data_IF_304139019270
#
_entry.id   IF_304139019270
#
_cell.length_a   1.000
_cell.length_b   1.000
_cell.length_c   1.000
_cell.angle_alpha   90.00
_cell.angle_beta   90.00
_cell.angle_gamma   90.00
#
_symmetry.space_group_name_H-M   'P 1'
#
loop_
_entity.id
_entity.type
_entity.pdbx_description
1 polymer ?
#
# COMPACT_ATOMS: atom_id res chain seq x y z
N UNK A 1 15.77 -11.11 15.63
CA UNK A 1 14.06 -10.00 14.96
C UNK A 1 15.16 -8.57 14.94
N UNK A 2 15.39 -8.24 16.42
CA UNK A 2 15.48 -6.78 16.71
C UNK A 2 16.77 -6.35 15.20
N UNK A 3 17.82 -6.70 15.52
CA UNK A 3 18.74 -6.38 14.26
C UNK A 3 18.28 -6.08 12.99
N UNK A 4 17.19 -7.22 12.72
CA UNK A 4 16.59 -7.20 10.92
C UNK A 4 15.87 -5.90 10.96
N UNK A 5 14.88 -5.56 12.01
CA UNK A 5 14.10 -4.48 12.21
C UNK A 5 14.85 -3.06 12.20
N UNK A 6 15.99 -2.44 12.46
CA UNK A 6 16.88 -1.90 12.96
C UNK A 6 17.77 -1.83 11.63
N UNK A 7 17.85 -2.62 10.77
CA UNK A 7 18.70 -2.41 9.25
C UNK A 7 17.63 -2.23 8.53
N UNK A 8 16.63 -2.94 8.51
CA UNK A 8 15.21 -3.09 7.68
C UNK A 8 14.82 -1.71 7.23
N UNK A 9 14.59 -1.13 8.70
CA UNK A 9 13.71 0.51 8.74
C UNK A 9 14.34 1.39 8.09
N UNK A 10 15.41 1.71 8.34
CA UNK A 10 16.40 2.64 7.53
C UNK A 10 16.84 2.81 6.02
N UNK A 11 16.91 1.38 5.81
CA UNK A 11 17.12 0.78 4.23
C UNK A 11 15.75 0.63 3.30
N UNK A 12 14.78 0.29 3.91
CA UNK A 12 13.73 0.50 3.65
C UNK A 12 12.78 1.81 3.40
N UNK A 13 12.87 2.55 4.26
CA UNK A 13 11.82 4.02 4.63
C UNK A 13 12.68 4.87 4.47
N UNK A 14 13.90 4.82 4.61
CA UNK A 14 14.48 6.46 4.25
C UNK A 14 15.34 6.44 2.91
N UNK A 15 16.21 5.26 3.07
CA UNK A 15 17.21 5.54 2.23
C UNK A 15 17.26 5.79 0.35
N UNK A 16 16.41 5.06 0.57
CA UNK A 16 16.40 5.12 -1.09
C UNK A 16 15.47 6.40 -1.67
N UNK A 17 14.30 7.12 -0.64
CA UNK A 17 13.92 8.02 -0.90
C UNK A 17 14.66 9.22 -0.67
N UNK A 18 15.82 9.36 0.01
CA UNK A 18 16.34 9.95 0.19
C UNK A 18 17.24 10.48 -0.91
N UNK A 19 17.98 9.03 -1.56
CA UNK A 19 19.14 9.31 -2.44
C UNK A 19 18.23 9.65 -3.82
N UNK A 20 17.16 9.16 -3.90
CA UNK A 20 16.05 9.07 -4.76
C UNK A 20 16.06 11.11 -5.14
N UNK A 21 15.57 11.62 -3.64
CA UNK A 21 15.40 13.30 -3.75
C UNK A 21 16.67 14.09 -3.64
N UNK A 22 17.73 13.48 -3.72
CA UNK A 22 19.48 14.13 -3.70
C UNK A 22 19.60 13.95 -5.25
N UNK A 23 19.77 13.13 -5.73
CA UNK A 23 19.93 13.01 -7.34
C UNK A 23 18.61 13.66 -8.27
N UNK A 24 17.68 13.35 -7.66
CA UNK A 24 17.12 14.30 -9.05
C UNK A 24 16.51 16.08 -8.85
N UNK A 25 16.10 16.18 -7.51
CA UNK A 25 16.09 17.40 -7.25
C UNK A 25 16.90 18.11 -6.68
N UNK A 26 17.74 17.36 -5.97
CA UNK A 26 19.26 18.17 -5.54
C UNK A 26 18.99 19.23 -4.44
N UNK A 27 19.55 20.44 -4.23
CA UNK A 27 19.22 21.36 -3.37
C UNK A 27 18.32 22.11 -4.01
N UNK A 28 17.41 21.77 -5.02
CA UNK A 28 15.93 22.43 -5.94
C UNK A 28 14.95 22.17 -5.32
N UNK A 29 14.64 21.27 -3.91
CA UNK A 29 13.47 21.28 -3.43
C UNK A 29 13.08 22.20 -2.63
N UNK A 30 11.70 22.62 -2.78
CA UNK A 30 11.47 23.74 -2.14
C UNK A 30 10.92 23.44 -0.58
N UNK A 31 10.61 22.35 -0.46
CA UNK A 31 9.93 21.06 0.52
C UNK A 31 11.62 21.69 1.66
N UNK A 32 10.84 21.87 2.88
CA UNK A 32 11.83 22.16 4.13
C UNK A 32 11.45 21.24 5.38
N UNK A 33 12.34 21.63 5.88
CA UNK A 33 11.71 20.54 7.46
C UNK A 33 11.30 19.37 7.56
N UNK A 34 10.32 19.01 8.16
CA UNK A 34 9.49 17.55 8.06
C UNK A 34 9.25 16.96 7.28
N UNK A 35 8.13 18.24 6.32
CA UNK A 35 7.93 17.67 4.90
C UNK A 35 8.61 16.84 4.17
N UNK A 36 10.11 17.56 4.17
CA UNK A 36 10.81 16.93 2.67
C UNK A 36 11.72 15.54 3.46
N UNK A 37 11.45 15.29 5.41
CA UNK A 37 11.59 13.63 5.74
C UNK A 37 10.19 12.64 5.35
N UNK A 38 9.02 13.44 4.74
CA UNK A 38 7.94 12.75 4.83
C UNK A 38 8.17 12.20 3.33
N UNK A 39 8.63 13.09 2.55
CA UNK A 39 8.36 12.72 1.26
C UNK A 39 9.71 11.80 0.69
N UNK A 40 10.71 11.60 1.03
CA UNK A 40 12.06 10.67 1.50
C UNK A 40 10.98 9.53 2.13
N UNK A 41 10.15 9.14 2.94
CA UNK A 41 9.48 8.61 3.52
C UNK A 41 8.45 7.69 2.43
N UNK A 42 7.87 8.56 2.41
CA UNK A 42 6.95 8.08 0.83
C UNK A 42 7.70 7.74 -0.14
N UNK A 43 8.91 8.43 -0.63
CA UNK A 43 9.56 7.94 -2.27
C UNK A 43 9.78 6.48 -1.50
N UNK A 44 10.79 6.18 -0.74
CA UNK A 44 11.12 5.17 -0.38
C UNK A 44 10.27 3.68 0.14
N UNK A 45 9.05 4.31 0.75
CA UNK A 45 8.05 2.96 0.71
C UNK A 45 7.41 2.91 -0.25
N UNK A 46 7.12 4.03 -1.45
CA UNK A 46 6.52 3.24 -2.43
C UNK A 46 7.71 2.79 -3.76
N UNK A 47 9.12 2.81 -3.92
CA UNK A 47 10.43 2.14 -4.31
C UNK A 47 10.43 0.77 -3.71
N UNK A 48 10.63 0.48 -2.11
CA UNK A 48 10.71 -0.60 -1.96
C UNK A 48 9.48 -1.51 -2.05
N UNK A 49 8.33 -1.25 -1.55
CA UNK A 49 6.91 -2.27 -2.05
C UNK A 49 6.38 -2.55 -3.24
N UNK A 50 6.89 -1.00 -3.97
CA UNK A 50 6.63 -1.76 -5.72
C UNK A 50 7.65 -2.79 -6.05
N UNK A 51 8.75 -2.62 -5.51
CA UNK A 51 10.08 -4.02 -6.13
C UNK A 51 9.24 -5.24 -5.38
N UNK A 52 9.15 -5.08 -4.18
CA UNK A 52 8.90 -6.45 -3.05
C UNK A 52 7.12 -6.86 -3.89
N UNK A 53 6.52 -6.24 -4.38
CA UNK A 53 5.70 -6.57 -5.27
C UNK A 53 6.13 -7.50 -6.52
N UNK A 54 6.47 -6.28 -7.22
CA UNK A 54 7.30 -7.19 -8.13
C UNK A 54 8.09 -8.53 -7.59
N UNK A 55 9.02 -8.88 -7.07
CA UNK A 55 9.63 -9.54 -7.11
C UNK A 55 8.56 -10.83 -6.52
N UNK A 56 7.35 -10.46 -5.88
CA UNK A 56 6.78 -11.36 -5.47
C UNK A 56 5.67 -12.30 -6.88
N UNK A 57 5.20 -10.93 -7.38
CA UNK A 57 4.67 -11.34 -8.84
C UNK A 57 5.18 -12.57 -9.74
N UNK A 58 6.61 -12.33 -9.79
CA UNK A 58 7.49 -12.98 -10.19
C UNK A 58 7.41 -14.37 -9.42
N UNK A 59 7.63 -14.31 -8.32
CA UNK A 59 7.82 -15.82 -7.58
C UNK A 59 8.91 -16.11 -7.13
N UNK A 60 9.90 -14.59 -6.97
CA UNK A 60 11.37 -14.96 -6.47
C UNK A 60 11.39 -13.97 -5.65
N UNK A 61 10.39 -13.47 -4.74
CA UNK A 61 10.50 -12.65 -3.66
C UNK A 61 11.40 -13.35 -2.41
N UNK A 62 12.56 -13.00 -2.18
CA UNK A 62 12.89 -13.02 -0.80
C UNK A 62 13.65 -11.95 -0.63
N UNK A 63 13.54 -11.43 0.87
CA UNK A 63 13.59 -10.58 1.84
C UNK A 63 15.39 -9.89 1.55
N UNK A 64 16.14 -11.22 1.32
CA UNK A 64 17.86 -10.14 0.94
C UNK A 64 17.74 -10.35 -0.38
N UNK A 65 17.12 -10.28 -1.12
CA UNK A 65 16.66 -10.00 -3.07
C UNK A 65 16.62 -8.51 -2.77
N UNK A 66 15.66 -8.30 -1.98
CA UNK A 66 15.15 -6.98 -1.93
C UNK A 66 16.06 -6.08 -1.66
N UNK A 67 16.67 -6.56 -0.57
CA UNK A 67 17.47 -5.92 0.18
C UNK A 67 19.10 -5.37 -0.57
N UNK A 68 19.41 -6.34 -1.38
CA UNK A 68 20.57 -6.33 -2.25
C UNK A 68 20.07 -5.23 -3.09
N UNK A 69 19.00 -5.59 -3.63
CA UNK A 69 18.48 -4.65 -4.74
C UNK A 69 18.83 -2.78 -4.50
N UNK A 70 17.48 -2.93 -3.13
CA UNK A 70 17.85 -1.80 -2.81
C UNK A 70 19.14 -1.14 -2.11
N UNK A 71 20.01 -1.75 -1.68
CA UNK A 71 21.25 -1.04 -1.37
C UNK A 71 21.73 -1.04 -3.35
N UNK A 72 22.05 -2.00 -3.72
CA UNK A 72 22.51 -1.42 -5.45
C UNK A 72 22.14 -0.14 -5.64
N UNK A 73 20.36 0.25 -6.14
CA UNK A 73 19.97 1.40 -5.82
C UNK A 73 20.68 2.82 -5.26
N UNK A 74 20.46 2.35 -3.80
CA UNK A 74 21.32 3.31 -3.07
C UNK A 74 22.21 3.92 -3.46
N UNK A 75 23.67 2.45 -3.67
CA UNK A 75 25.18 3.04 -3.97
C UNK A 75 24.97 3.69 -5.29
N UNK A 76 24.32 2.85 -6.44
CA UNK A 76 24.55 3.58 -7.34
C UNK A 76 23.82 5.29 -7.80
N UNK A 77 22.86 5.57 -7.03
CA UNK A 77 22.83 6.87 -6.58
C UNK A 77 23.48 7.91 -5.85
N UNK A 78 23.97 6.93 -4.53
CA UNK A 78 25.61 7.60 -4.20
C UNK A 78 26.87 8.11 -4.73
N UNK A 79 26.89 6.83 -6.04
CA UNK A 79 27.93 7.39 -6.70
C UNK A 79 27.45 8.14 -7.73
N UNK A 80 26.49 8.06 -8.13
CA UNK A 80 26.10 9.58 -8.86
C UNK A 80 26.19 10.91 -8.48
N UNK A 81 25.67 10.47 -7.19
CA UNK A 81 26.05 12.25 -5.82
C UNK A 81 27.51 12.29 -6.10
N UNK A 82 28.33 11.37 -5.88
CA UNK A 82 29.66 11.48 -5.54
C UNK A 82 30.29 12.14 -6.91
N UNK A 83 29.89 11.71 -8.18
CA UNK A 83 30.45 11.82 -9.46
C UNK A 83 30.09 13.62 -9.71
N UNK A 84 28.43 14.37 -9.32
CA UNK A 84 27.82 15.51 -9.53
C UNK A 84 28.38 16.16 -8.44
N UNK A 85 29.35 15.71 -7.43
CA UNK A 85 30.03 16.45 -6.21
C UNK A 85 29.39 16.87 -5.34
N UNK A 86 28.17 16.45 -5.55
CA UNK A 86 27.12 16.82 -4.81
C UNK A 86 27.10 15.72 -3.01
N UNK A 87 28.22 15.31 -2.66
CA UNK A 87 28.05 14.70 -1.48
C UNK A 87 28.03 15.74 -0.80
N UNK A 88 27.27 16.00 0.54
CA UNK A 88 27.22 16.60 1.91
C UNK A 88 28.54 16.88 2.33
N UNK A 89 29.42 18.27 2.27
CA UNK A 89 30.27 18.33 2.99
C UNK A 89 29.54 18.68 4.14
N UNK A 90 30.35 18.11 5.25
CA UNK A 90 29.68 18.35 6.61
C UNK A 90 30.21 19.77 6.70
N UNK A 91 29.41 20.99 6.85
CA UNK A 91 29.93 21.87 7.02
C UNK A 91 29.10 21.95 8.21
N UNK A 92 29.55 22.49 9.14
CA UNK A 92 29.13 22.50 10.47
C UNK A 92 28.24 23.56 10.66
N UNK A 93 26.30 22.78 10.58
CA UNK A 93 25.53 23.93 10.63
C UNK A 93 24.95 24.25 11.92
N UNK A 94 25.49 25.51 12.25
CA UNK A 94 25.15 26.55 13.76
C UNK A 94 24.00 25.88 13.56
N UNK A 95 22.97 25.20 14.80
CA UNK A 95 21.69 24.84 14.94
C UNK A 95 21.39 25.98 15.71
N UNK A 96 20.74 27.03 14.81
CA UNK A 96 19.27 27.56 15.16
C UNK A 96 18.55 26.94 15.78
N UNK A 97 18.13 27.06 17.33
CA UNK A 97 17.26 25.97 18.01
C UNK A 97 16.13 26.98 18.45
N UNK A 98 15.17 27.04 17.24
CA UNK A 98 13.99 27.66 17.07
C UNK A 98 13.21 27.18 16.01
N UNK A 99 11.54 27.03 16.97
CA UNK A 99 10.71 26.32 15.81
C UNK A 99 10.20 27.52 14.40
N UNK A 100 10.84 28.88 14.65
CA UNK A 100 10.54 29.38 13.94
C UNK A 100 11.66 29.66 12.57
N UNK A 101 12.79 29.20 12.83
CA UNK A 101 14.17 29.51 12.11
C UNK A 101 14.42 28.48 10.65
N UNK A 102 12.90 28.32 10.14
CA UNK A 102 12.99 27.84 9.26
C UNK A 102 12.38 28.26 7.65
N UNK A 103 12.25 29.40 8.28
CA UNK A 103 11.52 30.27 6.74
C UNK A 103 12.84 31.31 6.63
N UNK A 104 14.36 30.54 5.87
CA UNK A 104 14.75 31.20 4.96
C UNK A 104 14.35 31.97 3.90
N UNK A 105 14.21 33.49 3.49
CA UNK A 105 13.89 33.81 2.58
C UNK A 105 14.45 33.65 1.04
N UNK A 106 15.65 33.24 1.08
CA UNK A 106 15.90 32.10 -0.53
C UNK A 106 15.06 31.29 -0.45
N UNK A 107 14.12 30.68 -0.22
CA UNK A 107 13.69 29.47 -0.82
C UNK A 107 12.67 30.10 -1.91
N UNK A 108 12.33 31.42 -2.28
CA UNK A 108 11.26 32.24 -3.15
C UNK A 108 12.13 32.56 -4.41
N UNK A 109 13.56 31.94 -4.80
CA UNK A 109 14.57 31.81 -5.84
C UNK A 109 14.25 30.44 -6.30
N UNK A 110 13.54 29.49 -6.08
CA UNK A 110 13.32 27.91 -7.20
C UNK A 110 12.91 28.37 -8.22
N UNK A 111 13.98 28.93 -9.08
CA UNK A 111 14.12 29.24 -10.83
C UNK A 111 13.25 28.04 -11.83
N UNK A 112 12.49 28.62 -12.49
CA UNK A 112 11.69 27.65 -13.72
C UNK A 112 11.69 26.38 -13.54
N UNK A 113 13.10 26.02 -13.70
CA UNK A 113 13.90 24.49 -13.73
C UNK A 113 13.70 24.15 -12.65
N UNK A 114 13.67 24.65 -11.28
CA UNK A 114 13.44 23.81 -10.58
C UNK A 114 11.66 23.42 -10.07
N UNK A 115 10.93 24.23 -10.44
CA UNK A 115 9.66 23.82 -10.79
C UNK A 115 9.72 22.67 -11.69
N UNK A 116 9.99 22.82 -12.76
CA UNK A 116 10.05 22.08 -13.94
C UNK A 116 10.27 20.67 -13.11
N UNK A 117 11.55 20.71 -12.35
CA UNK A 117 12.30 19.01 -12.12
C UNK A 117 11.25 18.28 -10.85
N UNK A 118 10.80 19.53 -10.28
CA UNK A 118 9.72 19.08 -8.98
C UNK A 118 8.42 18.49 -9.62
N UNK A 119 8.06 19.06 -11.01
CA UNK A 119 6.95 18.53 -11.64
C UNK A 119 6.96 17.18 -12.08
N UNK A 120 7.92 17.03 -12.47
CA UNK A 120 8.56 16.21 -13.49
C UNK A 120 9.02 14.67 -12.25
N UNK A 121 9.26 14.62 -11.27
CA UNK A 121 9.38 13.80 -10.30
C UNK A 121 8.01 13.50 -9.64
N UNK A 122 6.90 14.29 -9.43
CA UNK A 122 5.66 14.24 -9.41
C UNK A 122 4.85 13.46 -10.06
N UNK A 123 5.49 13.86 -11.44
CA UNK A 123 4.65 13.15 -12.81
C UNK A 123 5.28 11.52 -12.49
N UNK A 124 6.54 11.64 -12.24
CA UNK A 124 7.13 10.05 -12.37
C UNK A 124 6.20 9.28 -11.48
N UNK A 125 6.39 9.65 -9.94
CA UNK A 125 5.80 9.16 -8.89
C UNK A 125 4.05 9.04 -8.86
N UNK A 126 3.61 9.52 -9.79
CA UNK A 126 2.35 9.20 -9.90
C UNK A 126 2.08 8.31 -11.23
N UNK A 127 3.03 8.08 -12.46
CA UNK A 127 3.41 7.51 -13.36
C UNK A 127 3.60 5.85 -12.55
N UNK A 128 4.28 6.02 -11.35
CA UNK A 128 4.39 4.60 -10.79
C UNK A 128 2.81 4.30 -9.99
N UNK A 129 2.65 4.79 -9.07
CA UNK A 129 1.51 4.74 -8.39
C UNK A 129 -0.08 4.43 -9.57
N UNK A 130 -0.23 5.01 -10.64
CA UNK A 130 -0.83 4.52 -11.87
C UNK A 130 -0.75 3.00 -12.59
N UNK A 131 0.66 2.90 -12.83
CA UNK A 131 1.32 1.42 -12.93
C UNK A 131 0.69 0.54 -12.37
N UNK A 132 1.31 0.79 -11.04
CA UNK A 132 1.01 -0.08 -9.75
C UNK A 132 -0.81 -0.47 -9.75
N UNK A 133 -1.32 0.81 -9.65
CA UNK A 133 -3.13 0.88 -9.88
C UNK A 133 -3.35 -0.38 -10.76
N UNK A 134 -2.72 -0.11 -12.02
CA UNK A 134 -2.81 -1.42 -13.39
C UNK A 134 -2.39 -2.16 -12.76
N UNK A 135 -1.01 -3.02 -12.70
CA UNK A 135 -0.72 -4.22 -12.75
C UNK A 135 -1.40 -4.84 -11.54
N UNK A 136 -1.91 -4.08 -10.10
CA UNK A 136 -2.41 -4.81 -8.77
C UNK A 136 -3.88 -4.54 -9.31
N UNK A 137 -5.02 -4.02 -10.17
CA UNK A 137 -6.09 -3.91 -10.37
C UNK A 137 -6.81 -5.38 -11.15
N UNK A 138 -5.23 -6.57 -10.85
CA UNK A 138 -6.22 -7.83 -11.47
C UNK A 138 -7.67 -8.23 -10.05
N UNK A 139 -8.50 -8.97 -11.22
CA UNK A 139 -9.63 -9.01 -10.16
C UNK A 139 -9.12 -10.37 -9.17
N UNK A 140 -9.18 -9.32 -7.47
CA UNK A 140 -8.41 -10.20 -6.59
C UNK A 140 -9.29 -11.39 -6.43
N UNK A 141 -8.40 -12.97 -6.31
CA UNK A 141 -8.63 -14.08 -6.12
C UNK A 141 -9.11 -14.27 -4.42
N UNK A 142 -10.05 -14.93 -3.80
CA UNK A 142 -10.62 -14.75 -3.07
C UNK A 142 -9.58 -15.76 -2.13
N UNK A 143 -8.95 -15.89 -1.37
CA UNK A 143 -8.43 -16.90 -0.80
C UNK A 143 -8.70 -17.14 0.95
N UNK A 144 -9.40 -15.66 1.22
CA UNK A 144 -10.03 -16.29 2.37
C UNK A 144 -11.33 -15.90 3.26
N UNK A 145 -11.85 -15.48 1.45
CA UNK A 145 -13.36 -15.07 2.01
C UNK A 145 -13.53 -13.62 2.77
N UNK A 146 -14.30 -13.31 3.86
CA UNK A 146 -14.28 -12.66 4.24
C UNK A 146 -12.98 -11.97 5.08
N UNK A 147 -12.32 -12.59 5.12
CA UNK A 147 -10.54 -11.83 5.76
C UNK A 147 -9.84 -11.45 4.30
N UNK A 148 -10.25 -10.87 3.33
CA UNK A 148 -9.99 -10.56 2.35
C UNK A 148 -10.28 -8.86 2.10
N UNK A 149 -9.21 -8.11 1.72
CA UNK A 149 -9.57 -6.94 1.72
C UNK A 149 -10.51 -6.24 0.54
N UNK A 150 -10.48 -7.28 -0.45
CA UNK A 150 -10.52 -6.98 -1.98
C UNK A 150 -12.67 -7.37 -2.05
N UNK A 151 -12.75 -8.20 -0.86
CA UNK A 151 -14.32 -8.43 -1.09
C UNK A 151 -14.76 -7.27 -0.33
N UNK A 152 -14.17 -6.26 0.30
CA UNK A 152 -15.08 -4.84 1.06
C UNK A 152 -14.97 -3.93 -0.79
N UNK A 153 -13.88 -4.22 -1.81
CA UNK A 153 -14.01 -2.99 -2.76
C UNK A 153 -14.30 -3.53 -4.21
N UNK A 154 -15.13 -4.66 -3.95
CA UNK A 154 -15.93 -5.64 -4.97
C UNK A 154 -17.46 -5.27 -4.82
N UNK A 155 -17.79 -5.95 -3.31
CA UNK A 155 -19.01 -5.36 -2.82
C UNK A 155 -19.41 -4.07 -2.85
N UNK A 156 -18.19 -2.71 -2.53
CA UNK A 156 -18.95 -1.24 -2.85
C UNK A 156 -19.29 -1.13 -4.58
N UNK A 157 -18.24 -1.70 -5.24
CA UNK A 157 -18.38 -1.38 -6.77
C UNK A 157 -19.69 -2.36 -6.87
N UNK A 158 -19.78 -3.33 -6.65
CA UNK A 158 -21.47 -4.24 -6.44
C UNK A 158 -22.46 -3.15 -6.40
N UNK A 159 -22.68 -2.65 -5.74
CA UNK A 159 -23.78 -1.67 -4.74
C UNK A 159 -23.76 -0.30 -5.51
N UNK A 160 -22.87 -0.04 -6.03
CA UNK A 160 -22.81 1.00 -6.92
C UNK A 160 -23.41 1.26 -8.20
N UNK A 161 -22.99 -0.51 -8.84
CA UNK A 161 -23.75 -0.25 -9.83
C UNK A 161 -24.92 -1.07 -9.92
N UNK A 162 -25.89 -1.95 -8.60
CA UNK A 162 -26.72 -2.43 -8.46
C UNK A 162 -27.72 -1.83 -7.67
N UNK A 163 -27.47 -0.86 -6.66
CA UNK A 163 -27.89 -0.55 -5.96
C UNK A 163 -27.93 -1.67 -4.79
N UNK A 164 -27.29 -2.65 -4.50
CA UNK A 164 -27.69 -3.80 -4.05
C UNK A 164 -26.58 -4.85 -3.32
N UNK A 165 -26.81 -5.51 -2.23
CA UNK A 165 -25.47 -6.08 -1.95
C UNK A 165 -25.70 -7.39 -2.58
N UNK A 166 -24.43 -7.59 -3.92
CA UNK A 166 -24.82 -9.04 -4.70
C UNK A 166 -23.97 -10.20 -4.24
N UNK A 167 -24.10 -11.02 -3.65
CA UNK A 167 -22.77 -12.10 -4.03
C UNK A 167 -23.40 -13.26 -4.49
N UNK A 168 -22.69 -13.87 -4.85
CA UNK A 168 -23.24 -15.23 -5.49
C UNK A 168 -22.23 -16.34 -5.23
N UNK A 169 -23.01 -17.47 -4.56
CA UNK A 169 -22.60 -18.48 -3.76
C UNK A 169 -23.05 -19.94 -4.06
N UNK A 170 -22.57 -20.73 -5.11
CA UNK A 170 -22.88 -21.80 -5.11
C UNK A 170 -23.27 -22.94 -4.39
N UNK A 171 -23.01 -22.65 -3.59
CA UNK A 171 -23.36 -23.59 -2.54
C UNK A 171 -24.95 -23.48 -1.63
N UNK A 172 -24.93 -21.29 -1.90
CA UNK A 172 -26.43 -21.44 -1.19
C UNK A 172 -27.29 -21.36 -2.09
N UNK A 173 -27.18 -21.20 -3.53
CA UNK A 173 -27.62 -21.23 -4.92
C UNK A 173 -28.52 -22.67 -4.61
N UNK A 174 -26.99 -24.24 -4.94
CA UNK A 174 -27.64 -25.31 -4.54
C UNK A 174 -28.99 -25.37 -3.56
N UNK A 175 -28.62 -24.98 -1.90
CA UNK A 175 -29.49 -25.31 -1.07
C UNK A 175 -30.65 -24.58 -1.33
N UNK A 176 -30.92 -23.28 -1.77
CA UNK A 176 -32.20 -22.88 -2.47
C UNK A 176 -32.92 -24.10 -3.12
N UNK A 177 -32.26 -24.38 -3.97
CA UNK A 177 -33.06 -25.44 -4.65
C UNK A 177 -32.91 -26.80 -4.51
N UNK A 178 -32.28 -27.46 -3.70
CA UNK A 178 -33.22 -28.26 -2.87
C UNK A 178 -34.18 -28.19 -2.01
N UNK A 179 -33.98 -26.74 -0.83
CA UNK A 179 -34.88 -26.52 -0.30
C UNK A 179 -36.49 -26.02 -0.79
N UNK A 180 -36.58 -25.82 -2.32
CA UNK A 180 -37.57 -25.71 -3.19
C UNK A 180 -38.16 -26.53 -3.71
N UNK A 181 -37.33 -27.81 -4.01
CA UNK A 181 -37.47 -29.38 -4.41
C UNK A 181 -38.37 -29.91 -3.39
N UNK A 182 -38.23 -29.45 -2.01
CA UNK A 182 -38.99 -29.98 -1.21
C UNK A 182 -38.01 -30.78 0.05
N UNK A 183 -36.71 -30.41 -0.29
CA UNK A 183 -35.68 -31.04 0.65
C UNK A 183 -35.87 -30.77 2.70
N UNK A 184 -35.96 -31.02 3.34
CA UNK A 184 -36.00 -30.81 4.28
C UNK A 184 -35.02 -30.15 5.29
N UNK A 185 -33.97 -30.86 5.06
CA UNK A 185 -32.46 -30.27 5.61
C UNK A 185 -32.02 -29.34 4.87
N UNK A 186 -32.44 -29.21 3.46
CA UNK A 186 -31.73 -28.09 2.98
C UNK A 186 -32.93 -26.87 3.05
N UNK A 187 -33.96 -26.87 3.29
CA UNK A 187 -34.91 -26.27 4.34
C UNK A 187 -34.29 -25.51 5.72
N UNK A 188 -34.08 -26.52 6.88
CA UNK A 188 -33.36 -26.17 7.47
C UNK A 188 -31.98 -24.81 7.72
N UNK A 189 -31.47 -25.90 6.65
CA UNK A 189 -30.24 -25.29 6.37
C UNK A 189 -30.58 -23.57 5.85
N UNK A 190 -31.23 -23.36 5.08
CA UNK A 190 -31.74 -22.05 4.51
C UNK A 190 -32.34 -21.39 5.49
N UNK A 191 -32.95 -21.59 6.45
CA UNK A 191 -33.64 -20.60 7.15
C UNK A 191 -32.62 -20.71 8.39
N UNK A 192 -31.61 -21.64 8.82
CA UNK A 192 -30.15 -21.05 9.65
C UNK A 192 -29.63 -19.82 9.20
N UNK A 193 -29.37 -19.95 7.73
CA UNK A 193 -27.94 -18.92 6.94
C UNK A 193 -29.14 -17.26 6.69
N UNK A 194 -30.45 -17.55 6.55
CA UNK A 194 -30.72 -16.64 6.08
C UNK A 194 -31.72 -15.93 7.54
N UNK A 195 -31.72 -16.50 8.62
CA UNK A 195 -32.36 -16.18 9.77
C UNK A 195 -33.64 -15.91 9.81
N UNK A 196 -34.40 -16.38 8.70
CA UNK A 196 -36.08 -16.60 8.69
C UNK A 196 -36.45 -17.13 9.41
N UNK A 197 -36.96 -17.41 10.39
CA UNK A 197 -37.57 -18.79 11.33
C UNK A 197 -39.09 -18.66 10.59
N UNK A 198 -39.26 -19.46 10.18
CA UNK A 198 -40.81 -19.76 9.93
C UNK A 198 -41.16 -20.05 11.28
N UNK A 199 -42.14 -18.85 11.19
CA UNK A 199 -43.10 -19.31 12.55
C UNK A 199 -44.01 -20.78 13.14
N UNK A 200 -44.12 -21.96 11.93
CA UNK A 200 -43.97 -23.01 12.54
C UNK A 200 -43.14 -23.96 12.99
N UNK A 201 -41.98 -23.76 13.39
CA UNK A 201 -40.57 -24.46 13.50
C UNK A 201 -40.28 -23.60 15.22
N UNK A 202 -40.63 -24.85 16.02
CA UNK A 202 -40.57 -23.78 17.41
C UNK A 202 -39.26 -24.43 17.55
N UNK A 203 -38.35 -23.62 18.16
CA UNK A 203 -36.66 -23.58 18.48
C UNK A 203 -37.31 -24.07 19.93
N UNK A 204 -37.68 -25.36 20.21
CA UNK A 204 -37.60 -26.09 21.31
C UNK A 204 -37.03 -26.95 21.41
N UNK A 205 -35.36 -27.30 20.61
CA UNK A 205 -34.82 -28.40 21.25
C UNK A 205 -34.57 -27.87 22.46
N UNK A 206 -34.64 -27.93 23.75
CA UNK A 206 -34.02 -28.30 24.54
C UNK A 206 -33.34 -29.22 24.68
N UNK A 207 -31.55 -29.54 24.35
CA UNK A 207 -30.82 -30.33 24.78
C UNK A 207 -30.37 -29.61 25.74
N UNK A 208 -30.75 -29.77 26.78
CA UNK A 208 -30.43 -29.97 28.41
C UNK A 208 -30.82 -31.20 29.27
N UNK A 209 -30.42 -31.66 29.65
CA UNK A 209 -30.59 -33.25 30.66
C UNK A 209 -30.97 -34.35 29.95
N UNK A 210 -30.33 -35.24 29.52
CA UNK A 210 -29.69 -36.45 30.16
C UNK A 210 -28.19 -37.19 29.86
#
# INVERSE_FOLDING_TARGET
MVLRTLLGVPLFLYIPGYVLERVWLGDHSAVNGIERHVTRIVASVLLSGWLALLLAEFGIFNYWLLLVITLVIGGIGALMLRRQGRLPRITPRSSALGIVAGQSPASAAGGLRSALAAVRFDHALLGIALLFGVLVARPFEVIRGGLDAGVYANTGVAIARTGSIVQYDPIVAEIGQRAAQGDDFARQIESNIFGVQSSKRNIATRLRAA
#
